data_IF_347838826087
#
_entry.id   IF_347838826087
#
_cell.length_a   1.000
_cell.length_b   1.000
_cell.length_c   1.000
_cell.angle_alpha   90.00
_cell.angle_beta   90.00
_cell.angle_gamma   90.00
#
_symmetry.space_group_name_H-M   'P 1'
#
loop_
_entity.id
_entity.type
_entity.pdbx_description
1 polymer ?
#
# COMPACT_ATOMS: atom_id res chain seq x y z
N UNK A 1 -15.97 7.04 -8.24
CA UNK A 1 -15.53 8.02 -9.08
C UNK A 1 -14.80 8.38 -9.45
N UNK A 2 -14.63 9.15 -10.53
CA UNK A 2 -12.87 9.07 -11.62
C UNK A 2 -13.08 10.38 -10.83
N UNK A 3 -12.07 10.54 -10.03
CA UNK A 3 -11.93 12.51 -9.73
C UNK A 3 -11.94 13.20 -11.11
N UNK A 4 -12.52 14.20 -11.32
CA UNK A 4 -12.29 14.73 -12.89
C UNK A 4 -11.24 15.53 -12.90
N UNK A 5 -9.72 15.63 -13.34
CA UNK A 5 -8.83 15.96 -13.42
C UNK A 5 -9.17 17.61 -13.82
N UNK A 6 -9.04 18.58 -13.03
CA UNK A 6 -9.32 19.87 -13.33
C UNK A 6 -8.08 20.39 -14.68
N UNK A 7 -8.48 20.97 -15.25
CA UNK A 7 -7.84 22.00 -16.26
C UNK A 7 -6.21 22.25 -15.74
N UNK A 8 -6.49 23.42 -14.79
CA UNK A 8 -5.63 24.03 -13.60
C UNK A 8 -4.77 22.72 -12.95
N UNK A 9 -5.09 21.61 -12.20
CA UNK A 9 -4.36 20.63 -12.37
C UNK A 9 -3.24 20.38 -13.32
N UNK A 10 -3.79 20.47 -14.46
CA UNK A 10 -2.76 20.20 -15.78
C UNK A 10 -1.53 20.82 -15.88
N UNK A 11 -2.37 21.98 -16.00
CA UNK A 11 -1.66 23.13 -16.76
C UNK A 11 -0.47 23.90 -15.23
N UNK A 12 -0.36 23.31 -14.26
CA UNK A 12 0.88 23.60 -13.39
C UNK A 12 1.64 22.85 -13.64
N UNK A 13 2.37 22.23 -14.43
CA UNK A 13 3.33 20.67 -14.48
C UNK A 13 3.87 21.31 -16.12
N UNK A 14 2.84 22.48 -16.90
CA UNK A 14 3.47 23.18 -18.02
C UNK A 14 4.36 24.69 -17.74
N UNK A 15 5.16 24.82 -18.65
CA UNK A 15 5.98 26.49 -18.32
C UNK A 15 5.41 27.16 -19.56
N UNK A 16 5.40 28.30 -19.07
CA UNK A 16 4.83 29.22 -20.50
C UNK A 16 5.48 28.84 -21.69
N UNK A 17 6.63 29.11 -21.31
CA UNK A 17 7.57 29.08 -22.73
C UNK A 17 7.39 27.37 -23.89
N UNK A 18 6.73 26.82 -23.25
CA UNK A 18 7.02 24.75 -23.89
C UNK A 18 5.15 25.66 -24.62
N UNK A 19 4.43 26.53 -24.52
CA UNK A 19 3.65 26.98 -25.36
C UNK A 19 3.83 28.05 -26.25
N UNK A 20 4.77 28.61 -25.84
CA UNK A 20 4.83 29.93 -26.54
C UNK A 20 4.43 31.36 -26.28
N UNK A 21 4.04 31.31 -24.78
CA UNK A 21 3.44 32.25 -23.84
C UNK A 21 4.20 32.65 -23.07
N UNK A 22 3.69 33.80 -22.48
CA UNK A 22 4.29 34.24 -21.08
C UNK A 22 3.93 33.75 -20.02
N UNK A 23 2.28 33.64 -20.16
CA UNK A 23 1.69 33.22 -18.93
C UNK A 23 0.63 32.12 -19.52
N UNK A 24 0.09 31.09 -18.66
CA UNK A 24 -0.74 30.04 -19.03
C UNK A 24 -2.01 30.72 -18.48
N UNK A 25 -3.42 30.69 -19.25
CA UNK A 25 -4.69 31.24 -18.61
C UNK A 25 -5.41 30.04 -18.92
N UNK A 26 -5.84 29.47 -18.16
CA UNK A 26 -7.04 27.92 -18.24
C UNK A 26 -8.17 28.25 -19.04
N UNK A 27 -8.80 29.44 -19.34
CA UNK A 27 -9.45 30.05 -20.55
C UNK A 27 -9.02 29.91 -21.95
N UNK A 28 -7.20 30.10 -22.08
CA UNK A 28 -6.67 30.24 -23.29
C UNK A 28 -6.14 29.20 -23.24
N UNK A 29 -6.71 27.70 -22.92
CA UNK A 29 -5.85 26.56 -23.08
C UNK A 29 -7.07 25.50 -23.41
N UNK A 30 -6.40 24.35 -24.25
CA UNK A 30 -7.58 23.19 -24.49
C UNK A 30 -6.99 21.90 -24.02
N UNK A 31 -7.54 21.15 -23.11
CA UNK A 31 -6.68 19.79 -22.24
C UNK A 31 -7.22 18.84 -23.02
N UNK A 32 -6.85 17.95 -23.82
CA UNK A 32 -7.23 16.52 -24.27
C UNK A 32 -7.00 15.06 -24.13
N UNK A 33 -7.21 14.63 -23.30
CA UNK A 33 -6.68 12.83 -22.75
C UNK A 33 -6.52 12.22 -24.34
N UNK A 34 -5.32 11.96 -24.37
CA UNK A 34 -5.01 11.27 -25.49
C UNK A 34 -4.25 9.67 -25.06
N UNK A 35 -4.43 9.16 -24.04
CA UNK A 35 -3.33 8.25 -24.16
C UNK A 35 -3.87 7.96 -22.00
N UNK A 36 -4.26 6.21 -22.26
CA UNK A 36 -4.49 5.69 -20.99
C UNK A 36 -3.64 4.50 -20.48
N UNK A 37 -2.80 4.05 -19.67
CA UNK A 37 -2.65 2.83 -19.57
C UNK A 37 -2.70 2.31 -17.80
N UNK A 38 -2.75 1.24 -17.44
CA UNK A 38 -3.35 0.58 -16.15
C UNK A 38 -2.10 -0.34 -15.82
N UNK A 39 -1.26 -0.62 -14.85
CA UNK A 39 -0.53 -1.88 -14.02
C UNK A 39 -1.26 -1.54 -12.65
N UNK A 40 -0.88 -3.00 -12.47
CA UNK A 40 -1.38 -3.02 -10.68
C UNK A 40 0.30 -4.20 -10.45
N UNK A 41 0.53 -3.09 -9.40
CA UNK A 41 1.78 -4.38 -8.35
C UNK A 41 1.17 -5.92 -7.72
N UNK A 42 2.25 -6.24 -7.96
CA UNK A 42 2.45 -7.76 -7.31
C UNK A 42 1.70 -8.01 -5.92
N UNK A 43 1.00 -8.55 -5.20
CA UNK A 43 1.16 -8.64 -3.87
C UNK A 43 1.72 -9.90 -3.54
N UNK A 44 2.26 -10.75 -4.31
CA UNK A 44 3.34 -11.99 -4.13
C UNK A 44 4.39 -11.69 -3.26
N UNK A 45 4.56 -12.07 -2.23
CA UNK A 45 6.28 -11.72 -1.43
C UNK A 45 7.29 -11.93 -2.29
N UNK A 46 7.42 -13.18 -2.99
CA UNK A 46 8.48 -13.90 -4.06
C UNK A 46 8.63 -12.40 -4.87
N UNK A 47 7.70 -11.96 -5.45
CA UNK A 47 7.79 -10.72 -6.88
C UNK A 47 8.19 -9.24 -5.63
N UNK A 48 7.33 -9.48 -5.07
CA UNK A 48 8.48 -7.95 -4.34
C UNK A 48 9.83 -7.94 -3.87
N UNK A 49 10.02 -9.13 -3.14
CA UNK A 49 11.36 -9.08 -3.28
C UNK A 49 12.70 -8.72 -3.83
N UNK A 50 11.63 -9.22 -5.51
CA UNK A 50 12.72 -9.19 -6.76
C UNK A 50 12.47 -7.58 -7.12
N UNK A 51 11.90 -6.89 -7.07
CA UNK A 51 11.36 -5.66 -7.18
C UNK A 51 12.28 -4.85 -6.29
N UNK A 52 12.05 -5.30 -4.73
CA UNK A 52 13.10 -4.43 -3.48
C UNK A 52 14.53 -4.70 -4.39
N UNK A 53 14.89 -5.85 -4.79
CA UNK A 53 16.32 -6.06 -5.25
C UNK A 53 17.11 -5.21 -7.01
N UNK A 54 15.94 -4.87 -7.24
CA UNK A 54 16.40 -3.99 -8.57
C UNK A 54 16.25 -2.26 -7.84
N UNK A 55 15.20 -1.88 -7.04
CA UNK A 55 15.19 -0.74 -6.85
C UNK A 55 16.38 -0.45 -5.74
N UNK A 56 17.10 -1.42 -5.10
CA UNK A 56 18.27 -1.42 -4.33
C UNK A 56 19.47 -1.23 -5.23
N UNK A 57 19.40 -1.83 -6.37
CA UNK A 57 20.59 -1.49 -7.32
C UNK A 57 20.43 -0.07 -7.85
N UNK A 58 19.26 0.52 -7.71
CA UNK A 58 19.02 2.39 -8.51
C UNK A 58 19.71 3.00 -7.11
N UNK A 59 19.24 2.87 -6.16
CA UNK A 59 19.55 3.42 -4.96
C UNK A 59 21.26 4.39 -4.60
N UNK A 60 21.77 5.34 -5.01
CA UNK A 60 22.62 5.68 -4.90
C UNK A 60 23.01 6.18 -3.66
N UNK A 61 22.28 6.68 -2.59
CA UNK A 61 21.73 7.48 -1.55
C UNK A 61 21.49 6.71 -0.71
N UNK A 62 22.44 6.93 0.44
CA UNK A 62 22.61 6.05 1.76
C UNK A 62 21.34 6.09 2.29
N UNK A 63 20.32 6.87 2.64
CA UNK A 63 19.14 7.53 2.83
C UNK A 63 18.15 6.17 2.60
N UNK A 64 17.96 6.04 0.98
CA UNK A 64 16.90 5.15 0.16
C UNK A 64 17.27 4.11 0.31
N UNK A 65 19.35 3.77 0.71
CA UNK A 65 19.42 2.02 0.55
C UNK A 65 19.43 1.60 2.14
N UNK A 66 19.03 2.65 3.15
CA UNK A 66 18.53 2.29 4.35
C UNK A 66 17.23 1.78 4.45
N UNK A 67 16.62 2.77 3.71
CA UNK A 67 14.48 2.74 4.01
C UNK A 67 14.64 1.26 3.00
N UNK A 68 15.20 0.92 2.12
CA UNK A 68 14.73 -0.24 1.10
C UNK A 68 15.40 -1.49 1.90
N UNK A 69 16.52 -1.54 2.49
CA UNK A 69 17.27 -2.64 2.83
C UNK A 69 16.11 -2.91 4.50
N UNK A 70 15.93 -1.80 5.19
CA UNK A 70 14.62 -2.22 5.75
C UNK A 70 13.60 -3.01 5.64
N UNK A 71 12.25 -2.27 4.43
CA UNK A 71 12.00 -2.82 3.56
C UNK A 71 12.11 -4.50 3.48
N UNK A 72 13.40 -4.44 2.65
CA UNK A 72 13.77 -6.55 2.57
C UNK A 72 13.88 -7.18 3.98
N UNK A 73 14.34 -6.37 4.63
CA UNK A 73 14.40 -7.22 6.18
C UNK A 73 12.80 -7.68 6.56
N UNK A 74 11.87 -6.29 6.91
CA UNK A 74 10.56 -6.94 7.54
C UNK A 74 9.78 -7.83 6.72
N UNK A 75 10.23 -7.41 4.89
CA UNK A 75 9.18 -8.20 4.23
C UNK A 75 9.88 -9.81 4.30
N UNK A 76 11.38 -9.89 4.47
CA UNK A 76 12.06 -11.77 4.87
C UNK A 76 11.60 -12.29 5.90
N UNK A 77 11.84 -11.19 6.99
CA UNK A 77 10.92 -11.98 8.24
C UNK A 77 9.90 -11.83 8.36
N UNK A 78 8.96 -11.58 7.68
CA UNK A 78 7.24 -11.84 7.83
C UNK A 78 6.81 -10.69 8.57
N UNK A 79 7.52 -9.69 8.95
CA UNK A 79 7.15 -8.68 9.85
C UNK A 79 6.11 -7.49 9.04
N UNK A 80 6.72 -7.41 7.32
CA UNK A 80 5.81 -6.46 7.11
C UNK A 80 5.14 -7.55 5.73
N UNK A 81 3.80 -6.93 5.48
CA UNK A 81 3.06 -7.56 4.47
C UNK A 81 2.66 -6.39 3.15
N UNK A 82 3.55 -7.34 1.87
CA UNK A 82 3.08 -6.67 0.72
C UNK A 82 1.81 -6.25 0.55
N UNK A 83 1.62 -4.45 0.19
CA UNK A 83 0.10 -3.87 -0.55
C UNK A 83 0.14 -4.05 -1.53
N UNK A 84 -1.24 -3.65 -2.41
CA UNK A 84 -1.45 -3.83 -3.46
C UNK A 84 -1.66 -2.79 -4.05
N UNK A 85 -0.98 -1.60 -5.35
CA UNK A 85 -1.04 -0.65 -5.54
C UNK A 85 -1.52 -0.70 -7.00
N UNK A 86 -2.64 -0.17 -7.37
CA UNK A 86 -3.07 0.04 -8.47
C UNK A 86 -2.06 1.56 -9.29
N UNK A 87 -1.53 0.94 -10.22
CA UNK A 87 -0.83 2.41 -11.02
C UNK A 87 -1.91 2.94 -11.85
N UNK A 88 -2.14 3.86 -12.48
CA UNK A 88 -2.99 4.48 -13.72
C UNK A 88 -2.28 5.68 -14.34
N UNK A 89 -1.34 5.37 -15.85
CA UNK A 89 -1.29 6.92 -16.09
C UNK A 89 -1.88 7.67 -17.70
N UNK A 90 -2.33 8.43 -17.17
CA UNK A 90 -2.81 9.13 -18.09
C UNK A 90 -1.95 10.14 -18.83
N UNK A 91 -2.20 10.38 -20.31
CA UNK A 91 -1.51 11.17 -20.96
C UNK A 91 -2.48 12.31 -21.58
N UNK A 92 -2.04 13.76 -21.43
CA UNK A 92 -3.32 14.64 -21.99
C UNK A 92 -2.18 15.86 -22.83
N UNK A 93 -3.13 16.09 -23.78
CA UNK A 93 -1.93 17.05 -24.91
C UNK A 93 -2.87 18.47 -24.53
N UNK A 94 -2.14 19.12 -23.95
CA UNK A 94 -2.39 20.84 -23.76
C UNK A 94 -2.18 21.54 -25.29
N UNK A 95 -3.23 22.24 -25.40
CA UNK A 95 -2.57 23.23 -26.95
C UNK A 95 -3.24 24.50 -26.42
N UNK A 96 -2.44 25.58 -27.00
CA UNK A 96 -2.21 26.98 -26.14
C UNK A 96 -3.31 27.28 -27.93
N UNK A 97 -4.66 27.83 -27.20
CA UNK A 97 -5.23 28.47 -28.34
C UNK A 97 -4.85 29.76 -29.42
N UNK A 98 -4.13 30.28 -29.05
CA UNK A 98 -3.62 31.56 -29.25
C UNK A 98 -2.90 31.55 -30.47
N UNK A 99 -1.60 30.75 -30.01
CA UNK A 99 -0.42 29.89 -30.61
C UNK A 99 -0.72 28.76 -31.51
N UNK A 100 -1.48 28.30 -31.14
CA UNK A 100 -1.47 26.81 -31.61
C UNK A 100 -0.84 25.61 -31.18
N UNK A 101 0.44 26.34 -30.37
CA UNK A 101 1.46 25.41 -29.83
C UNK A 101 0.77 24.13 -28.84
N UNK A 102 1.77 22.94 -28.56
CA UNK A 102 1.33 21.74 -27.81
C UNK A 102 2.26 21.35 -27.24
N UNK A 103 1.59 21.32 -26.07
CA UNK A 103 2.47 20.03 -24.89
C UNK A 103 2.15 18.98 -24.13
N UNK A 104 2.88 18.17 -23.76
CA UNK A 104 2.09 16.68 -23.18
C UNK A 104 2.16 17.11 -22.06
N UNK A 105 1.34 16.70 -21.19
CA UNK A 105 1.46 15.87 -19.60
C UNK A 105 1.43 14.91 -19.81
N UNK A 106 1.78 13.99 -18.88
CA UNK A 106 1.47 12.91 -18.38
C UNK A 106 1.54 12.06 -16.61
N UNK A 107 0.00 12.22 -16.38
CA UNK A 107 -0.14 12.07 -14.66
C UNK A 107 0.02 10.07 -14.63
N UNK A 108 0.87 10.05 -13.51
CA UNK A 108 0.63 9.18 -12.89
C UNK A 108 0.05 8.82 -11.29
N UNK A 109 -1.07 7.91 -11.73
CA UNK A 109 -1.80 7.67 -10.21
C UNK A 109 -1.77 6.69 -9.36
N UNK A 110 -1.73 6.41 -8.31
CA UNK A 110 -0.86 5.28 -7.27
C UNK A 110 -2.01 4.94 -6.56
N UNK A 111 -2.85 3.85 -6.47
CA UNK A 111 -4.01 4.02 -6.07
C UNK A 111 -3.90 2.66 -4.61
N UNK A 112 -4.48 3.54 -3.42
CA UNK A 112 -4.55 1.83 -2.96
C UNK A 112 -5.58 2.02 -1.87
N UNK A 113 -6.63 0.50 -1.74
CA UNK A 113 -7.27 0.28 -1.60
C UNK A 113 -7.66 -1.10 -1.20
N UNK A 114 -7.10 -1.23 0.14
CA UNK A 114 -7.22 -2.77 1.43
C UNK A 114 -8.34 -3.04 1.97
N UNK A 115 -8.28 -4.61 1.85
CA UNK A 115 -9.63 -5.44 1.91
C UNK A 115 -9.54 -5.39 3.47
N UNK A 116 -8.40 -4.99 4.13
CA UNK A 116 -8.48 -5.13 5.29
C UNK A 116 -7.80 -3.91 6.29
N UNK A 117 -7.70 -3.79 7.48
CA UNK A 117 -7.16 -2.40 8.18
C UNK A 117 -5.54 -2.52 8.07
N UNK A 118 -4.78 -1.64 7.58
CA UNK A 118 -3.20 -1.79 7.08
C UNK A 118 -2.83 -0.70 8.27
N UNK A 119 -1.80 -1.26 8.85
CA UNK A 119 -0.76 -0.23 9.59
C UNK A 119 0.69 0.00 9.31
N UNK A 120 1.09 1.46 9.59
CA UNK A 120 2.82 1.58 9.28
C UNK A 120 2.71 1.13 7.69
N UNK A 121 1.91 1.77 6.57
CA UNK A 121 2.01 1.61 5.29
C UNK A 121 3.15 1.94 4.59
N UNK A 122 4.20 1.80 4.14
CA UNK A 122 5.44 2.71 3.25
C UNK A 122 5.33 2.03 1.79
N UNK A 123 5.09 3.30 0.77
CA UNK A 123 5.29 3.19 -0.15
C UNK A 123 6.33 3.60 -0.97
N UNK A 124 7.12 3.37 -1.56
CA UNK A 124 8.06 3.75 -2.06
C UNK A 124 8.18 3.61 -3.87
N UNK A 125 7.92 4.49 -4.59
CA UNK A 125 8.38 4.46 -6.20
C UNK A 125 9.86 4.42 -6.33
N UNK A 126 10.33 3.86 -7.29
CA UNK A 126 11.55 4.48 -8.13
C UNK A 126 11.38 5.37 -9.27
N UNK A 127 11.54 6.46 -9.26
CA UNK A 127 10.25 7.12 -11.20
C UNK A 127 11.91 7.16 -11.97
N UNK A 128 11.85 6.08 -12.76
CA UNK A 128 13.09 6.15 -14.35
C UNK A 128 13.41 7.20 -14.55
N UNK A 129 14.54 7.71 -14.92
CA UNK A 129 14.77 8.58 -15.65
C UNK A 129 14.34 8.94 -17.08
N UNK A 130 14.10 7.92 -17.68
CA UNK A 130 12.98 7.82 -19.31
C UNK A 130 11.57 8.74 -18.32
N UNK A 131 11.08 8.69 -17.35
CA UNK A 131 9.80 9.28 -16.76
C UNK A 131 10.16 11.10 -16.25
N UNK A 132 11.00 10.96 -15.44
CA UNK A 132 11.88 12.39 -15.12
C UNK A 132 13.39 12.27 -14.77
N UNK A 133 14.25 13.50 -15.38
CA UNK A 133 15.77 13.24 -15.14
C UNK A 133 15.67 13.89 -13.72
N UNK A 134 15.33 14.23 -12.37
CA UNK A 134 15.43 14.76 -11.34
C UNK A 134 13.88 15.10 -10.68
N UNK A 135 13.72 14.60 -9.61
CA UNK A 135 12.54 15.50 -8.87
C UNK A 135 11.94 16.01 -9.25
N UNK A 136 12.65 17.43 -9.83
CA UNK A 136 12.45 18.86 -9.84
C UNK A 136 11.73 19.10 -11.34
N UNK A 137 11.29 17.62 -11.63
CA UNK A 137 10.78 17.21 -13.64
C UNK A 137 9.25 17.19 -12.46
N UNK A 138 8.78 16.65 -11.85
CA UNK A 138 8.14 16.11 -11.07
C UNK A 138 6.87 16.81 -10.47
N UNK A 139 6.22 16.94 -10.72
CA UNK A 139 4.47 17.54 -9.78
C UNK A 139 3.97 16.23 -8.67
N UNK A 140 3.93 16.44 -7.39
CA UNK A 140 3.43 16.06 -6.48
C UNK A 140 1.47 16.52 -6.52
N UNK A 141 1.09 15.65 -6.45
CA UNK A 141 -0.85 16.32 -6.50
C UNK A 141 -1.40 15.79 -5.75
N UNK A 142 -1.80 16.56 -4.06
CA UNK A 142 -2.44 16.02 -2.77
C UNK A 142 -0.88 15.37 -2.01
N UNK A 143 -1.27 14.38 -1.80
CA UNK A 143 0.19 14.01 -0.45
C UNK A 143 1.57 14.18 -0.64
N UNK A 144 2.17 14.67 -0.33
CA UNK A 144 3.32 15.12 -0.46
C UNK A 144 4.49 13.78 0.12
N UNK A 145 5.32 12.83 -1.00
CA UNK A 145 6.35 12.53 -0.28
C UNK A 145 7.50 12.69 -0.01
N UNK A 146 8.19 11.96 1.19
CA UNK A 146 9.43 12.38 1.22
C UNK A 146 10.03 11.88 0.27
N UNK A 147 11.33 12.69 0.04
CA UNK A 147 12.15 12.63 -1.24
C UNK A 147 13.33 11.91 -0.66
N UNK A 148 13.66 10.71 -0.76
CA UNK A 148 14.77 10.14 -0.54
C UNK A 148 16.22 9.90 -1.17
N UNK A 149 15.53 10.27 -2.54
CA UNK A 149 16.75 10.57 -3.64
C UNK A 149 16.55 11.20 -4.92
N UNK A 150 17.44 12.28 -4.72
CA UNK A 150 16.82 13.07 -5.87
C UNK A 150 16.55 12.69 -7.29
N UNK A 151 17.73 11.70 -7.47
CA UNK A 151 17.20 10.76 -9.06
C UNK A 151 16.29 9.88 -8.75
N UNK A 152 15.19 9.99 -9.03
CA UNK A 152 14.11 10.14 -8.19
C UNK A 152 13.57 8.57 -7.17
N UNK A 153 13.59 8.70 -6.31
CA UNK A 153 12.96 7.84 -5.16
C UNK A 153 12.11 8.10 -3.81
N UNK A 154 11.11 7.98 -4.47
CA UNK A 154 10.20 8.73 -3.04
C UNK A 154 9.61 7.70 -1.81
N UNK A 155 8.94 8.53 -1.11
CA UNK A 155 8.22 7.46 -0.47
C UNK A 155 7.22 8.57 0.13
N UNK A 156 6.14 7.56 0.36
CA UNK A 156 4.62 7.95 1.26
C UNK A 156 4.81 6.91 2.50
N UNK A 157 4.35 7.76 3.63
CA UNK A 157 4.26 6.97 4.73
C UNK A 157 2.44 7.47 5.38
N UNK A 158 2.01 6.11 5.95
CA UNK A 158 0.51 6.61 6.64
C UNK A 158 0.59 5.57 7.45
N UNK A 159 0.52 6.04 8.92
CA UNK A 159 0.14 5.52 10.03
C UNK A 159 -0.78 4.41 9.99
N UNK A 160 -1.66 4.57 9.29
CA UNK A 160 -2.74 3.39 8.92
C UNK A 160 -3.91 3.56 7.78
N UNK A 161 -4.54 2.91 7.21
CA UNK A 161 -4.88 2.81 6.14
C UNK A 161 -6.43 2.28 6.61
N UNK A 162 -7.48 2.70 6.38
CA UNK A 162 -8.58 1.52 7.01
C UNK A 162 -9.24 0.79 6.13
N UNK A 163 -9.78 -0.57 5.95
CA UNK A 163 -10.45 -1.26 4.97
C UNK A 163 -11.34 -0.29 4.16
N UNK A 164 -11.38 -1.05 2.80
CA UNK A 164 -11.90 -0.03 1.90
C UNK A 164 -11.78 1.49 1.34
N UNK A 165 -10.70 1.89 2.93
CA UNK A 165 -10.52 3.91 1.92
C UNK A 165 -9.71 3.45 1.40
N UNK A 166 -9.71 4.28 0.33
CA UNK A 166 -8.79 4.82 -0.98
C UNK A 166 -8.19 5.69 -0.56
N UNK A 167 -6.69 5.46 -0.62
CA UNK A 167 -5.69 6.39 -1.13
C UNK A 167 -5.18 6.74 -2.39
N UNK A 168 -5.39 7.77 -2.50
CA UNK A 168 -5.05 7.86 -4.12
C UNK A 168 -4.09 9.42 -4.27
N UNK A 169 -2.75 8.80 -4.37
CA UNK A 169 -1.33 9.37 -4.24
C UNK A 169 -0.67 9.71 -5.96
N UNK A 170 -0.57 11.01 -6.81
CA UNK A 170 -0.27 11.39 -7.76
C UNK A 170 0.57 12.07 -8.28
N UNK A 171 1.31 12.00 -9.57
CA UNK A 171 2.69 13.52 -10.19
C UNK A 171 2.33 13.53 -11.09
N UNK A 172 2.96 14.41 -11.54
CA UNK A 172 2.59 14.76 -13.42
C UNK A 172 3.98 14.61 -13.52
N UNK A 173 4.57 14.86 -15.14
CA UNK A 173 5.79 15.23 -15.67
C UNK A 173 5.31 15.78 -16.73
N UNK A 174 5.79 17.00 -17.17
CA UNK A 174 5.77 17.40 -18.24
C UNK A 174 6.51 16.78 -19.59
N UNK A 175 5.62 15.84 -20.01
CA UNK A 175 6.68 14.96 -21.26
C UNK A 175 5.59 13.93 -21.22
N UNK A 176 5.33 13.43 -22.20
CA UNK A 176 4.48 12.53 -23.29
C UNK A 176 5.34 11.02 -22.69
N UNK A 177 4.30 9.91 -21.87
CA UNK A 177 4.92 8.54 -21.70
C UNK A 177 4.13 7.79 -22.02
N UNK A 178 4.59 6.76 -23.40
CA UNK A 178 4.21 5.55 -24.09
C UNK A 178 3.73 4.56 -22.78
N UNK A 179 4.43 4.03 -22.16
CA UNK A 179 4.46 3.20 -21.37
C UNK A 179 4.67 3.65 -19.61
N UNK A 180 4.12 2.92 -18.79
CA UNK A 180 4.40 3.03 -17.35
C UNK A 180 5.57 2.24 -16.82
N UNK A 181 6.64 2.63 -16.61
CA UNK A 181 8.36 2.24 -16.48
C UNK A 181 8.44 2.27 -14.59
N UNK A 182 7.17 2.47 -13.79
CA UNK A 182 7.78 2.53 -12.93
C UNK A 182 7.92 1.40 -11.72
N UNK A 183 8.43 1.30 -10.71
CA UNK A 183 8.98 0.31 -9.66
C UNK A 183 8.09 0.86 -8.68
N UNK A 184 7.61 0.17 -7.97
CA UNK A 184 6.75 0.56 -6.80
C UNK A 184 6.77 -0.71 -6.02
N UNK A 185 7.07 -0.44 -4.69
CA UNK A 185 6.95 -1.06 -3.57
C UNK A 185 6.48 -0.51 -2.56
N UNK A 186 5.11 -1.34 -1.98
CA UNK A 186 4.41 -1.24 -0.90
C UNK A 186 4.20 -2.29 0.05
N UNK A 187 4.37 -1.72 1.46
CA UNK A 187 4.20 -2.61 2.18
C UNK A 187 3.62 -1.95 3.63
N UNK A 188 3.13 -2.91 4.43
CA UNK A 188 2.45 -2.79 5.81
C UNK A 188 3.33 -3.60 6.84
N UNK A 189 3.05 -2.73 7.93
CA UNK A 189 3.29 -3.92 9.15
C UNK A 189 2.43 -5.23 9.08
N UNK A 190 2.80 -6.30 9.07
CA UNK A 190 2.12 -7.29 9.33
C UNK A 190 1.17 -7.16 10.70
N UNK A 191 -0.06 -7.26 10.11
CA UNK A 191 -1.31 -7.15 11.20
C UNK A 191 -0.92 -8.63 11.78
N UNK A 192 -0.19 -9.27 12.51
CA UNK A 192 -0.76 -10.77 13.28
C UNK A 192 -1.82 -10.63 13.38
N UNK A 193 -2.56 -11.68 13.07
CA UNK A 193 -3.88 -11.57 13.54
C UNK A 193 -3.88 -11.77 15.11
N UNK A 194 -4.82 -11.46 15.53
CA UNK A 194 -4.38 -11.48 17.60
C UNK A 194 -5.03 -12.95 17.44
N UNK A 195 -4.61 -14.25 18.08
CA UNK A 195 -5.02 -15.15 18.33
C UNK A 195 -6.01 -15.31 17.90
N UNK A 196 -7.29 -15.84 17.15
CA UNK A 196 -8.60 -16.10 17.67
C UNK A 196 -8.77 -16.68 19.16
N UNK A 197 -9.55 -15.45 19.90
CA UNK A 197 -9.85 -15.83 20.74
C UNK A 197 -10.89 -17.32 20.98
N UNK A 198 -10.53 -18.03 21.51
CA UNK A 198 -10.77 -19.41 21.85
C UNK A 198 -12.40 -20.20 21.60
N UNK A 199 -12.62 -20.18 20.29
CA UNK A 199 -14.17 -20.21 20.10
C UNK A 199 -15.23 -20.24 21.28
N UNK A 200 -16.01 -19.88 22.04
CA UNK A 200 -17.14 -20.37 23.03
C UNK A 200 -17.25 -22.09 23.03
N UNK A 201 -17.28 -22.57 21.57
CA UNK A 201 -17.52 -23.76 21.40
C UNK A 201 -16.56 -24.72 21.87
N UNK A 202 -15.15 -24.07 21.76
CA UNK A 202 -14.52 -25.21 22.55
C UNK A 202 -14.51 -25.23 23.87
N UNK A 203 -14.75 -24.36 24.42
CA UNK A 203 -15.15 -24.40 26.04
C UNK A 203 -16.44 -25.30 26.24
N UNK A 204 -17.60 -24.71 25.65
CA UNK A 204 -18.67 -25.92 25.30
C UNK A 204 -18.07 -27.08 25.54
N UNK A 205 -17.31 -27.69 24.08
CA UNK A 205 -16.67 -28.95 24.24
C UNK A 205 -16.63 -29.35 25.77
N UNK A 206 -15.00 -28.62 26.15
CA UNK A 206 -14.53 -29.68 27.06
C UNK A 206 -15.48 -29.39 28.42
N UNK A 207 -16.46 -28.15 28.66
CA UNK A 207 -17.37 -28.20 29.77
C UNK A 207 -18.05 -29.80 29.49
N UNK A 208 -18.71 -30.05 28.15
CA UNK A 208 -19.40 -31.31 27.91
C UNK A 208 -18.98 -32.77 28.08
N UNK A 209 -17.58 -32.51 27.75
CA UNK A 209 -16.99 -33.72 28.07
C UNK A 209 -16.62 -34.02 30.01
N UNK A 210 -16.63 -32.65 30.27
CA UNK A 210 -16.39 -32.85 32.15
C UNK A 210 -17.68 -33.54 32.21
N UNK A 211 -18.47 -32.68 32.47
CA UNK A 211 -20.32 -33.39 32.59
C UNK A 211 -20.03 -34.51 32.46
N UNK A 212 -19.95 -34.94 30.93
CA UNK A 212 -20.29 -36.70 31.14
C UNK A 212 -19.37 -37.58 31.82
N UNK A 213 -18.30 -37.27 32.17
CA UNK A 213 -16.94 -37.61 33.12
C UNK A 213 -17.80 -38.08 34.61
N UNK A 214 -17.99 -37.13 34.90
CA UNK A 214 -18.49 -36.99 36.29
C UNK A 214 -20.19 -37.93 35.98
N UNK A 215 -20.84 -37.52 35.46
CA UNK A 215 -21.88 -38.71 35.28
C UNK A 215 -21.42 -40.00 35.52
N UNK A 216 -20.39 -40.89 34.37
CA UNK A 216 -19.87 -41.41 34.18
C UNK A 216 -19.49 -42.44 35.48
N UNK A 217 -18.72 -41.21 36.65
CA UNK A 217 -18.00 -41.34 37.51
C UNK A 217 -19.39 -41.81 38.66
N UNK A 218 -20.09 -41.05 38.84
CA UNK A 218 -21.45 -41.15 39.69
C UNK A 218 -21.92 -42.51 39.39
N UNK A 219 -22.04 -42.88 37.69
CA UNK A 219 -22.40 -44.23 37.85
C UNK A 219 -21.87 -45.56 38.26
N UNK A 220 -20.56 -45.46 37.85
CA UNK A 220 -19.74 -45.98 38.42
C UNK A 220 -19.53 -46.46 39.54
N UNK A 221 -19.67 -45.51 40.96
CA UNK A 221 -19.32 -45.30 41.93
C UNK A 221 -20.47 -46.39 42.68
N UNK A 222 -22.27 -45.60 42.11
CA UNK A 222 -23.24 -46.29 42.56
C UNK A 222 -23.25 -47.92 42.72
N UNK A 223 -22.47 -48.59 41.62
CA UNK A 223 -22.58 -49.73 40.89
C UNK A 223 -21.85 -50.79 41.49
N UNK A 224 -20.56 -50.18 41.83
CA UNK A 224 -19.70 -51.08 42.14
C UNK A 224 -19.77 -51.17 43.97
N UNK A 225 -20.59 -50.44 44.24
CA UNK A 225 -21.13 -50.60 45.99
C UNK A 225 -19.95 -50.28 46.75
N UNK A 226 -19.18 -49.04 46.24
CA UNK A 226 -18.34 -48.30 47.50
C UNK A 226 -19.05 -48.18 48.56
N UNK A 227 -19.67 -48.90 49.47
CA UNK A 227 -20.45 -48.84 51.00
C UNK A 227 -19.45 -47.92 51.57
N UNK A 228 -19.81 -46.56 52.15
CA UNK A 228 -19.49 -45.48 53.20
C UNK A 228 -18.21 -46.37 54.09
N UNK A 229 -16.71 -45.40 53.27
CA UNK A 229 -15.56 -46.15 53.86
C UNK A 229 -15.86 -45.13 54.97
N UNK A 230 -16.45 -45.47 56.33
CA UNK A 230 -16.49 -44.30 57.40
C UNK A 230 -14.78 -44.14 57.85
N UNK A 231 -14.28 -43.03 57.80
CA UNK A 231 -12.74 -42.68 57.98
C UNK A 231 -13.12 -42.14 59.35
N UNK A 232 -12.58 -43.74 60.30
CA UNK A 232 -12.08 -43.29 61.90
C UNK A 232 -10.88 -42.47 62.16
N UNK A 233 -11.42 -41.48 62.09
CA UNK A 233 -10.30 -40.30 62.45
C UNK A 233 -9.60 -40.59 64.30
N UNK A 234 -8.57 -41.81 64.91
CA UNK A 234 -8.15 -41.59 65.77
C UNK A 234 -7.96 -40.27 66.19
N UNK A 235 -8.65 -39.99 66.95
CA UNK A 235 -7.68 -38.46 67.86
C UNK A 235 -6.42 -39.33 68.79
N UNK A 236 -5.08 -38.46 68.65
CA UNK A 236 -4.20 -38.43 69.43
C UNK A 236 -4.52 -37.37 70.11
#
# INVERSE_FOLDING_TARGET
MTKITTVQEIIRSIRPSDLGVTEIKPENVEVTKTGVAETSTPTQVPIVKNIIEKVLTSATEAQAQQVLSGIKQSVSSGSSAPVSVRATLEVFEVKEKTTGQTSHVSRVSLMIKPDKDLKNVNIVEVIPKSVAASISEVIFLGEQPKVLQADPIVQWEFSEVKKDETKDLSYQVNKKLDVLESNTVAVSEAVIAAPEAPSLIYIYIIIGIAAVAVVVYVLYKRKVGLGNFRFSYKRG
#
